data_IF_208620573050
#
_entry.id   IF_208620573050
#
_cell.length_a   1.000
_cell.length_b   1.000
_cell.length_c   1.000
_cell.angle_alpha   90.00
_cell.angle_beta   90.00
_cell.angle_gamma   90.00
#
_symmetry.space_group_name_H-M   'P 1'
#
loop_
_entity.id
_entity.type
_entity.pdbx_description
1 polymer ?
#
# COMPACT_ATOMS: atom_id res chain seq x y z
N UNK A 1 13.65 -5.29 -12.52
CA UNK A 1 13.21 -5.75 -11.86
C UNK A 1 12.22 -5.36 -10.29
N UNK A 2 10.90 -5.80 -9.83
CA UNK A 2 10.19 -4.89 -8.68
C UNK A 2 11.27 -5.60 -7.54
N UNK A 3 11.42 -5.13 -6.83
CA UNK A 3 11.81 -5.21 -5.00
C UNK A 3 10.53 -5.48 -4.72
N UNK A 4 10.44 -6.92 -4.19
CA UNK A 4 9.49 -7.34 -2.96
C UNK A 4 10.54 -7.36 -1.53
N UNK A 5 10.15 -6.36 -0.34
CA UNK A 5 10.13 -6.51 0.75
C UNK A 5 9.25 -7.34 1.69
N UNK A 6 10.06 -8.53 2.58
CA UNK A 6 8.92 -9.40 3.75
C UNK A 6 10.13 -8.53 4.87
N UNK A 7 11.48 -8.27 5.25
CA UNK A 7 12.31 -8.35 6.32
C UNK A 7 11.23 -8.16 7.29
N UNK A 8 10.59 -6.90 7.17
CA UNK A 8 9.92 -6.25 8.76
C UNK A 8 8.88 -7.44 9.52
N UNK A 9 7.70 -8.17 8.37
CA UNK A 9 6.57 -8.83 8.60
C UNK A 9 7.02 -10.11 7.91
N UNK A 10 8.35 -11.02 8.05
CA UNK A 10 8.12 -12.45 7.32
C UNK A 10 7.60 -13.22 8.64
N UNK A 11 8.06 -12.87 9.60
CA UNK A 11 7.63 -13.80 10.73
C UNK A 11 5.97 -13.29 11.32
N UNK A 12 5.50 -12.39 10.84
CA UNK A 12 4.32 -11.83 10.86
C UNK A 12 3.46 -12.64 10.06
N UNK A 13 3.74 -12.89 8.92
CA UNK A 13 3.19 -13.23 7.27
C UNK A 13 3.40 -14.71 8.28
N UNK A 14 4.08 -15.54 8.52
CA UNK A 14 4.75 -16.82 8.52
C UNK A 14 3.39 -16.95 9.90
N UNK A 15 3.05 -15.90 11.03
CA UNK A 15 1.86 -16.89 11.71
C UNK A 15 0.88 -17.08 11.41
N UNK A 16 0.82 -15.44 10.90
CA UNK A 16 -1.06 -15.62 10.01
C UNK A 16 -1.34 -16.49 9.29
N UNK A 17 -0.16 -17.22 8.59
CA UNK A 17 -0.57 -17.68 7.88
C UNK A 17 -0.77 -19.43 8.53
N UNK A 18 0.26 -19.59 9.54
CA UNK A 18 0.03 -20.63 10.03
C UNK A 18 -0.94 -20.66 11.30
N UNK A 19 -1.50 -19.71 11.62
CA UNK A 19 -3.44 -19.34 12.64
C UNK A 19 -4.11 -19.69 11.61
N UNK A 20 -4.25 -19.09 10.51
CA UNK A 20 -4.91 -18.91 9.71
C UNK A 20 -5.60 -19.93 8.65
N UNK A 21 -4.80 -20.64 8.03
CA UNK A 21 -4.33 -22.09 6.99
C UNK A 21 -4.02 -23.80 7.57
N UNK A 22 -3.31 -23.49 8.83
CA UNK A 22 -3.35 -24.39 9.63
C UNK A 22 -1.64 -24.78 8.66
N UNK A 23 -1.05 -24.27 8.46
CA UNK A 23 0.30 -24.67 8.16
C UNK A 23 1.35 -24.64 8.92
N UNK A 24 2.33 -26.15 8.84
CA UNK A 24 3.60 -26.33 9.22
C UNK A 24 4.30 -24.69 8.85
N UNK A 25 5.18 -24.30 9.54
CA UNK A 25 6.17 -23.33 9.47
C UNK A 25 6.79 -23.15 8.20
N UNK A 26 7.07 -24.44 7.72
CA UNK A 26 8.14 -24.35 6.57
C UNK A 26 6.74 -23.92 5.04
N UNK A 27 5.35 -24.73 5.24
CA UNK A 27 5.12 -24.35 3.87
C UNK A 27 4.27 -23.19 4.00
N UNK A 28 3.88 -22.90 5.31
CA UNK A 28 3.61 -21.32 5.10
C UNK A 28 4.72 -20.18 4.40
N UNK A 29 6.29 -20.90 4.88
CA UNK A 29 7.27 -19.84 4.58
C UNK A 29 7.31 -20.13 3.17
N UNK A 30 7.24 -21.53 2.49
CA UNK A 30 7.23 -21.95 1.30
C UNK A 30 6.04 -21.01 -0.03
N UNK A 31 5.10 -20.81 0.62
CA UNK A 31 3.85 -20.24 0.31
C UNK A 31 4.35 -18.77 0.06
N UNK A 32 4.71 -18.19 0.97
CA UNK A 32 4.78 -16.76 1.13
C UNK A 32 6.39 -16.50 -0.06
N UNK A 33 7.21 -16.87 0.05
CA UNK A 33 8.29 -16.93 -1.05
C UNK A 33 8.01 -17.28 -2.38
N UNK A 34 7.10 -18.33 -2.42
CA UNK A 34 7.28 -18.21 -4.13
C UNK A 34 5.71 -17.17 -4.81
N UNK A 35 5.46 -16.93 -3.85
CA UNK A 35 4.48 -15.02 -4.12
C UNK A 35 5.30 -14.71 -4.33
N UNK A 36 6.26 -14.10 -3.58
CA UNK A 36 7.55 -12.57 -4.09
C UNK A 36 7.93 -13.33 -5.10
N UNK A 37 8.34 -14.73 -4.98
CA UNK A 37 9.33 -14.65 -5.95
C UNK A 37 8.36 -14.64 -7.44
N UNK A 38 6.98 -15.41 -7.59
CA UNK A 38 5.86 -14.45 -9.31
C UNK A 38 5.67 -13.18 -8.92
N UNK A 39 6.15 -11.91 -8.08
CA UNK A 39 5.85 -10.72 -8.16
C UNK A 39 7.29 -10.26 -8.54
N UNK A 40 8.37 -10.78 -8.38
CA UNK A 40 9.74 -10.46 -8.87
C UNK A 40 9.94 -10.42 -9.83
N UNK A 41 9.56 -11.76 -10.18
CA UNK A 41 10.17 -11.76 -11.96
C UNK A 41 8.82 -11.37 -12.87
N UNK A 42 7.76 -11.18 -12.39
CA UNK A 42 6.25 -10.81 -13.22
C UNK A 42 6.58 -8.79 -13.03
N UNK A 43 6.35 -8.59 -12.06
CA UNK A 43 6.38 -7.29 -11.85
C UNK A 43 7.34 -6.58 -12.33
N UNK A 44 7.32 -5.07 -12.93
CA UNK A 44 7.69 -4.04 -13.33
C UNK A 44 8.83 -3.33 -12.47
N UNK A 45 9.44 -2.79 -12.29
CA UNK A 45 10.18 -1.56 -10.89
C UNK A 45 8.92 -0.88 -10.61
N UNK A 46 8.36 -0.66 -10.95
CA UNK A 46 7.17 1.01 -11.06
C UNK A 46 5.69 0.07 -11.52
N UNK A 47 4.75 -0.01 -10.40
CA UNK A 47 3.32 -0.66 -10.55
C UNK A 47 2.25 0.48 -10.76
N UNK A 48 2.63 1.23 -11.71
CA UNK A 48 1.67 2.58 -11.79
C UNK A 48 0.60 1.86 -12.57
N UNK A 49 0.54 0.83 -12.58
CA UNK A 49 -1.15 0.04 -13.11
C UNK A 49 -2.32 0.23 -12.26
N UNK A 50 -1.61 -0.10 -10.64
CA UNK A 50 -3.05 0.22 -9.79
C UNK A 50 -2.75 1.65 -9.63
N UNK A 51 -4.21 2.55 -10.07
CA UNK A 51 -4.89 3.23 -9.57
C UNK A 51 -5.44 2.81 -8.09
N UNK A 52 -4.36 2.79 -6.88
CA UNK A 52 -4.73 2.54 -5.39
C UNK A 52 -4.69 3.89 -4.38
N UNK A 53 -6.13 4.52 -4.12
CA UNK A 53 -5.88 5.89 -3.20
C UNK A 53 -4.79 5.53 -2.07
N UNK A 54 -3.86 4.57 -1.64
CA UNK A 54 -2.66 4.95 -0.94
C UNK A 54 -1.57 3.85 -1.10
N UNK A 55 -1.06 3.23 -2.52
CA UNK A 55 -0.28 2.61 -2.94
C UNK A 55 -0.64 1.40 -2.24
N UNK A 56 -1.60 0.75 -1.41
CA UNK A 56 -2.14 -0.42 -1.31
C UNK A 56 -1.86 -1.32 -2.29
N UNK A 57 -1.62 -2.77 -1.99
CA UNK A 57 -2.01 -3.58 -2.92
C UNK A 57 -2.58 -4.93 -2.37
N UNK A 58 -4.28 -5.41 -2.96
CA UNK A 58 -4.63 -7.05 -2.33
C UNK A 58 -4.17 -7.40 -3.53
N UNK A 59 -3.25 -8.81 -3.34
CA UNK A 59 -3.21 -10.01 -4.44
C UNK A 59 -3.84 -11.15 -3.41
N UNK A 60 -4.39 -11.94 -4.79
CA UNK A 60 -4.99 -13.02 -4.18
C UNK A 60 -4.26 -14.27 -5.19
N UNK A 61 -3.84 -15.25 -4.30
CA UNK A 61 -2.81 -16.22 -4.74
C UNK A 61 -3.72 -17.51 -5.10
N UNK A 62 -4.19 -17.72 -6.20
CA UNK A 62 -5.26 -18.98 -6.51
C UNK A 62 -4.71 -20.24 -6.50
N UNK A 63 -3.48 -20.35 -6.24
CA UNK A 63 -2.59 -21.71 -5.85
C UNK A 63 -3.54 -22.02 -4.35
N UNK A 64 -3.28 -20.74 -3.46
CA UNK A 64 -3.43 -21.11 -1.87
C UNK A 64 -4.48 -20.97 -1.41
N UNK A 65 -5.48 -19.60 -2.20
CA UNK A 65 -6.53 -18.90 -2.14
C UNK A 65 -5.88 -18.03 -0.68
N UNK A 66 -4.87 -17.63 -0.56
CA UNK A 66 -4.16 -16.69 -0.22
C UNK A 66 -4.35 -15.06 -0.64
N UNK A 67 -5.13 -14.30 0.25
CA UNK A 67 -5.44 -13.08 0.18
C UNK A 67 -4.12 -11.79 0.86
N UNK A 68 -3.09 -11.93 0.09
CA UNK A 68 -2.06 -10.83 0.56
C UNK A 68 -2.33 -9.53 0.48
N UNK A 69 -1.92 -8.52 1.87
CA UNK A 69 -1.98 -7.03 1.74
C UNK A 69 -0.80 -6.32 1.63
N UNK A 70 -0.27 -6.01 0.47
CA UNK A 70 1.21 -5.17 0.38
C UNK A 70 1.09 -3.51 0.23
N UNK A 71 1.96 -3.05 0.25
CA UNK A 71 2.25 -1.27 -0.02
C UNK A 71 3.05 -0.97 -0.74
N UNK A 72 3.45 -0.19 -1.36
CA UNK A 72 4.41 0.71 -2.36
C UNK A 72 5.00 1.78 -1.55
N UNK A 73 5.79 2.09 -1.61
CA UNK A 73 6.52 3.37 -1.20
C UNK A 73 7.41 3.93 -1.99
N UNK A 74 7.75 5.28 -2.01
CA UNK A 74 9.45 5.44 -2.72
C UNK A 74 10.23 5.51 -1.59
N UNK A 75 11.13 4.88 -1.75
CA UNK A 75 12.61 4.24 -1.05
C UNK A 75 13.38 5.55 -0.44
N UNK A 76 12.83 6.19 0.41
CA UNK A 76 13.47 7.52 0.45
C UNK A 76 13.06 8.09 1.90
N UNK A 77 14.14 8.88 2.67
CA UNK A 77 13.91 9.20 4.58
C UNK A 77 13.97 8.15 5.23
N UNK A 78 14.74 6.66 4.91
CA UNK A 78 15.51 5.73 5.78
C UNK A 78 16.61 6.50 7.32
N UNK A 79 17.07 7.25 6.44
CA UNK A 79 18.29 7.96 7.18
C UNK A 79 17.88 8.86 7.98
N UNK A 80 16.87 9.59 7.27
CA UNK A 80 16.01 10.58 8.19
C UNK A 80 15.02 10.09 8.90
N UNK A 81 14.75 8.98 9.11
CA UNK A 81 14.31 8.48 10.39
C UNK A 81 15.10 8.19 11.00
N UNK A 82 16.18 7.61 10.85
CA UNK A 82 17.31 7.19 11.57
C UNK A 82 17.53 8.22 12.62
N UNK A 83 17.69 9.06 12.28
CA UNK A 83 18.52 10.28 12.89
C UNK A 83 16.96 11.18 13.43
N UNK A 84 15.87 11.13 13.45
CA UNK A 84 15.06 11.49 13.85
C UNK A 84 15.16 10.47 15.06
N UNK A 85 14.89 9.26 15.17
CA UNK A 85 15.06 8.71 16.32
C UNK A 85 16.19 9.28 17.76
N UNK A 86 17.85 9.65 16.98
CA UNK A 86 18.60 9.78 17.68
C UNK A 86 18.57 11.54 17.98
N UNK A 87 17.49 12.12 17.63
CA UNK A 87 17.13 13.36 18.26
C UNK A 87 16.61 13.65 20.08
N UNK A 88 17.59 14.13 20.59
CA UNK A 88 17.16 14.24 22.33
C UNK A 88 15.99 15.69 22.14
N UNK A 89 14.91 15.18 22.45
CA UNK A 89 14.06 16.38 22.57
C UNK A 89 13.77 17.10 24.05
N UNK A 90 14.68 15.78 24.67
CA UNK A 90 14.53 15.96 26.30
C UNK A 90 15.70 17.13 27.03
N UNK A 91 16.70 17.83 26.07
CA UNK A 91 17.61 18.61 26.23
C UNK A 91 16.79 20.18 26.64
N UNK A 92 16.19 20.03 28.61
CA UNK A 92 15.64 21.20 29.12
C UNK A 92 15.83 22.59 28.75
N UNK A 93 15.26 23.36 27.97
CA UNK A 93 15.68 25.25 27.58
C UNK A 93 15.92 25.32 26.28
N UNK A 94 14.59 26.12 26.70
CA UNK A 94 13.61 26.45 25.03
C UNK A 94 13.12 25.89 24.30
N UNK A 95 11.41 26.13 24.59
CA UNK A 95 10.66 25.77 23.07
C UNK A 95 11.15 26.77 22.35
N UNK A 96 11.91 27.45 21.84
CA UNK A 96 12.09 28.17 20.67
C UNK A 96 13.03 27.22 20.13
N UNK A 97 14.03 26.72 20.49
CA UNK A 97 15.24 25.66 20.37
C UNK A 97 14.65 24.46 19.74
N UNK A 98 13.82 24.16 20.49
CA UNK A 98 12.80 22.96 19.84
C UNK A 98 12.08 22.95 18.46
N UNK A 99 11.39 24.30 18.10
CA UNK A 99 10.79 24.95 17.12
C UNK A 99 11.67 24.93 16.12
N UNK A 100 12.40 25.83 16.01
CA UNK A 100 14.16 25.93 14.98
C UNK A 100 14.14 24.47 14.38
N UNK A 101 14.41 23.18 15.53
CA UNK A 101 14.41 21.89 14.89
C UNK A 101 13.41 21.33 14.32
N UNK A 102 12.17 21.61 14.60
CA UNK A 102 10.52 20.99 14.15
C UNK A 102 10.96 21.52 12.56
N UNK A 103 11.21 22.82 12.15
CA UNK A 103 11.23 23.73 11.18
C UNK A 103 11.97 23.14 10.13
N UNK A 104 13.50 22.99 10.87
CA UNK A 104 14.51 22.29 9.89
C UNK A 104 14.19 21.23 9.48
N UNK A 105 13.47 20.27 10.51
CA UNK A 105 13.42 19.17 10.36
C UNK A 105 12.14 18.52 8.67
N UNK A 106 11.34 19.83 9.06
CA UNK A 106 9.80 19.78 8.31
C UNK A 106 10.58 20.25 6.72
N UNK A 107 11.58 21.04 6.58
CA UNK A 107 12.05 21.52 4.88
C UNK A 107 12.98 20.06 5.05
N UNK A 108 14.08 19.32 5.43
CA UNK A 108 14.48 18.19 5.07
C UNK A 108 13.30 16.80 4.44
N UNK A 109 12.47 16.86 5.37
CA UNK A 109 11.33 16.42 5.31
C UNK A 109 10.28 16.43 3.81
N UNK A 110 10.44 17.96 3.25
CA UNK A 110 9.63 18.56 2.07
C UNK A 110 10.56 18.39 1.20
N UNK A 111 11.65 18.33 1.31
CA UNK A 111 13.40 18.45 -0.06
C UNK A 111 13.13 16.61 -0.18
N UNK A 112 12.66 15.49 1.03
CA UNK A 112 12.63 13.95 0.67
C UNK A 112 11.54 13.78 -0.32
N UNK A 113 10.29 14.61 -0.21
CA UNK A 113 9.20 14.62 -0.83
C UNK A 113 9.38 14.64 -2.07
N UNK A 114 10.43 15.71 -2.90
CA UNK A 114 10.20 16.73 -3.74
C UNK A 114 11.72 15.77 -4.69
N UNK A 115 12.16 14.62 -4.20
CA UNK A 115 13.15 13.82 -4.78
C UNK A 115 12.67 12.80 -5.45
N UNK A 116 12.93 13.08 -6.92
CA UNK A 116 12.22 12.46 -8.40
C UNK A 116 13.05 10.91 -8.23
N UNK A 117 14.19 10.73 -7.84
CA UNK A 117 14.85 9.58 -8.04
C UNK A 117 15.12 8.54 -7.05
N UNK A 118 13.81 8.72 -6.50
CA UNK A 118 13.75 7.18 -5.13
C UNK A 118 13.14 5.57 -5.98
N UNK A 119 14.14 5.10 -5.75
CA UNK A 119 13.55 3.53 -6.28
C UNK A 119 12.21 3.31 -5.17
N UNK A 120 11.19 2.94 -6.22
CA UNK A 120 10.04 2.40 -5.35
C UNK A 120 10.31 0.97 -4.72
N UNK A 121 9.47 0.74 -3.63
CA UNK A 121 9.36 -0.91 -2.68
C UNK A 121 8.42 -1.07 -2.69
N UNK A 122 7.91 -2.53 -3.14
CA UNK A 122 6.73 -3.04 -2.16
C UNK A 122 6.93 -4.23 -1.43
N UNK A 123 6.06 -3.62 -0.48
CA UNK A 123 6.04 -4.46 1.09
C UNK A 123 4.99 -5.32 0.97
N UNK A 124 5.48 -6.94 1.93
CA UNK A 124 4.03 -7.44 1.84
C UNK A 124 3.32 -7.36 3.34
N UNK A 125 2.73 -6.84 4.11
CA UNK A 125 1.99 -6.83 5.43
C UNK A 125 1.83 -7.37 5.84
N UNK A 126 0.89 -8.37 5.11
CA UNK A 126 -0.29 -9.38 6.15
C UNK A 126 -1.07 -10.09 5.12
N UNK A 127 -1.47 -11.48 5.35
CA UNK A 127 -2.45 -12.53 4.79
C UNK A 127 -3.38 -12.63 5.23
N UNK A 128 -4.76 -12.51 4.68
CA UNK A 128 -5.99 -13.22 5.23
C UNK A 128 -6.65 -14.37 4.48
N UNK A 129 -7.46 -15.48 5.04
CA UNK A 129 -8.11 -16.68 4.83
C UNK A 129 -9.50 -15.70 4.28
N UNK A 130 -10.09 -16.79 3.22
CA UNK A 130 -11.71 -16.27 2.49
C UNK A 130 -12.62 -16.02 3.82
N UNK A 131 -13.24 -14.80 3.81
CA UNK A 131 -14.25 -14.70 4.49
C UNK A 131 -13.64 -13.91 5.57
N UNK A 132 -12.10 -13.46 6.26
CA UNK A 132 -12.39 -12.53 6.98
C UNK A 132 -12.17 -11.14 6.80
N UNK A 133 -12.81 -10.72 7.31
CA UNK A 133 -13.09 -9.19 7.45
C UNK A 133 -11.53 -8.59 7.52
N UNK A 134 -11.51 -7.42 6.25
CA UNK A 134 -10.23 -6.46 5.78
C UNK A 134 -9.96 -5.70 6.63
N UNK A 135 -10.58 -5.57 8.15
CA UNK A 135 -10.65 -4.11 8.83
C UNK A 135 -9.54 -3.43 9.07
N UNK A 136 -8.23 -4.07 9.38
CA UNK A 136 -6.63 -3.57 9.04
C UNK A 136 -7.20 -2.32 7.84
N UNK A 137 -7.16 -3.23 6.58
CA UNK A 137 -7.07 -2.34 4.93
C UNK A 137 -8.23 -0.81 5.23
N UNK A 138 -9.45 -1.08 5.96
CA UNK A 138 -10.45 -0.22 5.72
C UNK A 138 -10.01 0.50 7.03
N UNK A 139 -9.22 0.44 7.82
CA UNK A 139 -8.85 1.73 8.94
C UNK A 139 -7.80 1.94 8.58
N UNK A 140 -6.39 1.36 7.96
CA UNK A 140 -5.12 2.09 7.39
C UNK A 140 -5.82 3.11 6.14
N UNK A 141 -6.93 2.60 5.44
CA UNK A 141 -7.15 3.61 4.38
C UNK A 141 -8.19 4.97 5.26
N UNK A 142 -8.73 4.79 6.22
CA UNK A 142 -9.40 5.79 6.92
C UNK A 142 -8.01 6.60 7.61
N UNK A 143 -7.25 6.04 8.11
CA UNK A 143 -6.14 6.92 8.54
C UNK A 143 -5.28 7.97 6.99
N UNK A 144 -5.25 7.53 6.43
CA UNK A 144 -4.26 7.78 5.12
C UNK A 144 -4.82 8.79 4.86
N UNK A 145 -6.25 9.11 4.24
CA UNK A 145 -7.13 9.95 4.08
C UNK A 145 -7.08 11.24 5.09
N UNK A 146 -7.14 10.82 6.40
CA UNK A 146 -7.11 12.06 7.11
C UNK A 146 -5.72 12.49 7.61
N UNK A 147 -4.85 11.54 7.74
CA UNK A 147 -3.49 12.65 7.75
C UNK A 147 -2.27 12.55 6.85
N UNK A 148 -2.38 12.26 5.57
CA UNK A 148 -1.66 12.06 4.49
C UNK A 148 -2.49 13.22 3.54
N UNK A 149 -1.79 14.63 3.20
CA UNK A 149 -2.45 15.40 3.06
C UNK A 149 -2.37 15.76 0.98
N UNK A 150 -2.40 14.46 0.24
CA UNK A 150 -1.95 14.53 -0.49
C UNK A 150 -2.49 13.32 -1.59
N UNK A 151 -4.09 13.10 -0.91
CA UNK A 151 -4.54 11.51 -1.06
C UNK A 151 -5.97 12.00 -1.61
N UNK A 152 -6.58 11.27 -2.31
CA UNK A 152 -8.27 11.79 -2.86
C UNK A 152 -9.00 10.80 -2.53
N UNK A 153 -10.23 11.11 -2.24
CA UNK A 153 -11.32 10.19 -1.50
C UNK A 153 -11.69 8.65 -2.17
N UNK A 154 -11.45 7.83 -1.67
CA UNK A 154 -12.36 6.74 -2.62
C UNK A 154 -13.31 5.72 -1.02
N UNK A 155 -14.54 5.30 -1.79
CA UNK A 155 -15.19 4.60 -0.74
C UNK A 155 -14.32 3.32 -0.24
N UNK A 156 -14.18 2.88 0.77
CA UNK A 156 -13.12 1.97 1.29
C UNK A 156 -13.54 0.97 1.93
N UNK A 157 -15.31 0.54 1.83
CA UNK A 157 -15.89 -0.84 1.78
C UNK A 157 -15.95 -1.94 0.59
N UNK A 158 -16.02 -0.59 -0.85
CA UNK A 158 -15.83 -1.45 -1.84
C UNK A 158 -14.31 -1.83 -2.66
N UNK A 159 -13.38 -1.20 -2.01
CA UNK A 159 -11.78 -1.88 -2.50
C UNK A 159 -11.68 -2.94 -1.84
N UNK A 160 -12.06 -2.81 -0.87
CA UNK A 160 -11.05 -3.77 0.33
C UNK A 160 -11.21 -5.37 -0.10
N UNK A 161 -11.82 -5.25 -0.17
CA UNK A 161 -12.14 -6.89 -1.17
C UNK A 161 -11.89 -7.34 -2.65
N UNK A 162 -11.89 -6.77 -3.60
CA UNK A 162 -11.29 -6.63 -5.02
C UNK A 162 -9.81 -6.83 -4.86
N UNK A 163 -9.51 -7.44 -5.44
CA UNK A 163 -7.88 -8.15 -5.34
C UNK A 163 -7.66 -6.84 -6.71
N UNK A 164 -5.96 -6.06 -6.48
CA UNK A 164 -5.80 -5.45 -7.52
C UNK A 164 -4.86 -6.22 -8.80
N UNK A 165 -4.29 -7.61 -8.03
CA UNK A 165 -3.70 -8.81 -8.65
C UNK A 165 -3.86 -9.74 -8.57
N UNK A 166 -4.09 -10.90 -9.55
CA UNK A 166 -3.88 -12.61 -9.21
C UNK A 166 -2.91 -12.88 -9.63
N UNK A 167 -2.39 -13.83 -8.67
CA UNK A 167 -0.66 -14.50 -9.08
C UNK A 167 -1.69 -16.08 -9.18
N UNK A 168 -1.44 -16.35 -10.83
CA UNK A 168 -2.13 -17.63 -10.68
C UNK A 168 -1.25 -18.39 -10.94
N UNK A 169 -1.83 -19.81 -10.69
CA UNK A 169 -1.05 -21.25 -10.48
C UNK A 169 0.22 -21.56 -11.28
N UNK A 170 0.19 -20.77 -12.76
CA UNK A 170 1.18 -20.72 -13.66
C UNK A 170 2.29 -19.62 -13.21
N UNK A 171 2.38 -18.98 -12.05
CA UNK A 171 2.75 -17.94 -11.61
C UNK A 171 3.04 -16.94 -12.26
N UNK A 172 1.77 -16.64 -13.53
CA UNK A 172 1.81 -15.56 -14.12
C UNK A 172 0.99 -14.11 -13.05
N UNK A 173 1.20 -13.29 -13.25
CA UNK A 173 0.92 -11.87 -12.35
C UNK A 173 -0.31 -11.09 -13.27
N UNK A 174 -1.72 -11.27 -12.86
CA UNK A 174 -2.63 -11.01 -13.62
C UNK A 174 -3.75 -9.60 -12.79
N UNK A 175 -3.35 -8.63 -13.48
CA UNK A 175 -3.52 -7.02 -12.68
C UNK A 175 -5.08 -6.45 -13.40
N UNK A 176 -5.78 -5.86 -12.41
CA UNK A 176 -7.12 -5.41 -13.03
C UNK A 176 -7.16 -3.70 -13.42
N UNK A 177 -7.98 -3.78 -14.59
CA UNK A 177 -7.55 -2.50 -15.16
C UNK A 177 -8.98 -2.01 -15.06
N UNK A 178 -10.14 -3.68 -15.56
CA UNK A 178 -11.83 -2.77 -14.86
C UNK A 178 -12.55 -3.64 -14.12
N UNK A 179 -13.81 -2.61 -14.10
CA UNK A 179 -15.05 -3.54 -13.94
C UNK A 179 -16.08 -3.24 -13.97
N UNK A 180 -16.48 -4.56 -14.63
CA UNK A 180 -18.45 -4.56 -14.83
C UNK A 180 -19.56 -4.90 -13.83
N UNK A 181 -20.65 -4.21 -13.81
CA UNK A 181 -21.28 -4.36 -12.69
C UNK A 181 -22.67 -4.42 -13.28
N UNK A 182 -22.96 -5.52 -13.44
CA UNK A 182 -24.25 -6.51 -13.76
C UNK A 182 -25.54 -5.86 -12.68
N UNK A 183 -26.82 -4.82 -13.42
CA UNK A 183 -27.55 -4.19 -12.33
C UNK A 183 -29.01 -5.10 -12.72
N UNK A 184 -28.78 -5.54 -13.95
CA UNK A 184 -30.03 -6.77 -14.08
C UNK A 184 -30.31 -7.66 -13.63
N UNK A 185 -29.06 -8.59 -12.65
CA UNK A 185 -29.30 -9.86 -12.32
C UNK A 185 -29.90 -9.80 -11.04
N UNK A 186 -30.67 -10.59 -10.75
CA UNK A 186 -31.07 -10.71 -9.15
C UNK A 186 -30.26 -10.29 -7.88
N UNK A 187 -29.30 -11.08 -8.42
CA UNK A 187 -28.17 -10.87 -7.18
C UNK A 187 -27.13 -9.95 -8.11
N UNK A 188 -26.61 -8.79 -7.18
CA UNK A 188 -25.78 -7.75 -8.04
C UNK A 188 -24.39 -8.64 -8.37
N UNK A 189 -24.09 -9.24 -9.37
CA UNK A 189 -22.91 -9.83 -9.67
C UNK A 189 -21.90 -8.93 -10.10
N UNK A 190 -20.35 -8.88 -9.77
CA UNK A 190 -19.78 -7.83 -10.15
C UNK A 190 -18.28 -8.32 -11.12
N UNK A 191 -18.49 -8.28 -12.49
CA UNK A 191 -16.91 -8.60 -12.91
C UNK A 191 -15.59 -7.78 -13.39
N UNK A 192 -14.37 -8.76 -12.80
CA UNK A 192 -13.55 -7.60 -13.05
C UNK A 192 -12.55 -8.37 -13.71
N UNK A 193 -12.19 -6.76 -14.58
CA UNK A 193 -11.48 -7.70 -15.65
C UNK A 193 -9.39 -7.65 -15.74
N UNK A 194 -9.10 -8.43 -16.00
CA UNK A 194 -7.59 -8.52 -15.93
C UNK A 194 -6.95 -8.95 -16.91
N UNK A 195 -5.62 -8.09 -17.25
CA UNK A 195 -4.43 -8.52 -17.91
C UNK A 195 -3.60 -8.97 -17.30
N UNK A 196 -2.69 -9.80 -18.17
CA UNK A 196 -1.12 -10.02 -17.83
C UNK A 196 -0.56 -8.93 -17.70
N UNK A 197 0.49 -9.03 -16.20
CA UNK A 197 0.88 -8.06 -16.29
C UNK A 197 2.68 -8.80 -16.73
N UNK A 198 3.47 -7.89 -17.11
CA UNK A 198 5.04 -7.96 -17.48
C UNK A 198 6.13 -7.90 -17.13
N UNK A 199 7.46 -8.31 -17.37
CA UNK A 199 8.26 -6.99 -17.02
C UNK A 199 8.53 -5.95 -17.99
N UNK A 200 7.70 -5.92 -18.74
CA UNK A 200 7.74 -5.04 -19.92
C UNK A 200 6.71 -4.03 -20.06
N UNK A 201 5.87 -4.80 -19.17
CA UNK A 201 4.57 -3.50 -18.91
C UNK A 201 2.95 -4.89 -18.81
N UNK A 202 1.59 -4.15 -19.69
CA UNK A 202 0.42 -5.26 -19.46
C UNK A 202 0.44 -5.58 -20.92
N UNK A 203 0.28 -6.80 -21.22
CA UNK A 203 -0.20 -7.47 -22.26
C UNK A 203 -1.73 -7.95 -22.28
N UNK A 204 -1.70 -7.31 -23.64
CA UNK A 204 -3.39 -7.30 -23.44
C UNK A 204 -3.66 -8.13 -24.90
N UNK A 205 -2.89 -9.15 -25.16
CA UNK A 205 -3.61 -9.98 -26.14
C UNK A 205 -4.40 -10.74 -25.30
N UNK A 206 -4.53 -11.36 -23.94
CA UNK A 206 -5.56 -11.95 -23.42
C UNK A 206 -5.90 -11.12 -22.19
N UNK A 207 -7.31 -11.23 -21.80
CA UNK A 207 -8.14 -10.97 -21.36
C UNK A 207 -9.31 -12.14 -20.05
N UNK A 208 -8.46 -11.84 -18.37
CA UNK A 208 -9.49 -13.14 -17.82
C UNK A 208 -10.51 -11.98 -17.11
N UNK A 209 -11.56 -12.42 -17.31
CA UNK A 209 -12.96 -11.92 -16.61
C UNK A 209 -12.71 -12.79 -15.46
N UNK A 210 -13.37 -12.41 -14.22
CA UNK A 210 -13.16 -12.95 -12.76
C UNK A 210 -14.83 -12.47 -12.09
N UNK A 211 -15.21 -13.18 -11.68
CA UNK A 211 -16.75 -13.13 -11.09
C UNK A 211 -16.33 -12.81 -9.55
N UNK A 212 -16.74 -11.45 -8.83
CA UNK A 212 -16.91 -11.03 -7.98
C UNK A 212 -18.48 -10.89 -7.37
N UNK A 213 -18.19 -12.42 -6.21
CA UNK A 213 -20.01 -12.35 -5.73
C UNK A 213 -20.33 -11.51 -4.79
N UNK A 214 -21.30 -11.38 -4.39
CA UNK A 214 -21.34 -11.03 -2.26
C UNK A 214 -21.26 -11.39 -1.40
N UNK A 215 -20.24 -12.45 -1.71
CA UNK A 215 -20.18 -13.32 -0.24
C UNK A 215 -18.24 -13.09 0.05
N UNK A 216 -17.56 -12.01 -1.40
CA UNK A 216 -16.62 -11.87 -1.46
C UNK A 216 -15.61 -12.86 -2.37
N UNK A 217 -16.22 -14.30 -2.74
CA UNK A 217 -15.85 -15.18 -3.42
C UNK A 217 -15.49 -14.79 -5.04
N UNK A 218 -14.12 -15.30 -5.45
CA UNK A 218 -13.72 -14.60 -6.53
C UNK A 218 -13.80 -16.05 -7.68
N UNK A 219 -13.79 -16.20 -8.74
CA UNK A 219 -14.03 -16.95 -9.67
C UNK A 219 -13.54 -16.72 -10.67
N UNK A 220 -12.83 -17.59 -11.75
CA UNK A 220 -12.51 -17.40 -13.07
C UNK A 220 -13.76 -17.60 -14.32
N UNK A 221 -14.21 -16.72 -14.74
CA UNK A 221 -15.92 -16.73 -15.41
C UNK A 221 -15.56 -17.08 -16.40
N UNK A 222 -14.30 -16.10 -17.41
CA UNK A 222 -14.15 -16.36 -19.01
C UNK A 222 -12.67 -16.15 -18.74
N UNK A 223 -12.20 -16.51 -20.03
CA UNK A 223 -10.72 -15.97 -20.60
C UNK A 223 -11.36 -15.39 -22.31
N UNK A 224 -10.57 -14.24 -22.77
CA UNK A 224 -11.13 -13.91 -23.66
C UNK A 224 -9.84 -13.29 -24.91
N UNK A 225 -9.29 -14.14 -25.85
CA UNK A 225 -8.10 -13.97 -26.47
C UNK A 225 -8.86 -12.48 -27.70
N UNK A 226 -8.14 -11.52 -26.69
CA UNK A 226 -7.74 -10.47 -28.08
C UNK A 226 -7.38 -10.30 -29.15
N UNK A 227 -7.26 -9.14 -30.20
CA UNK A 227 -6.16 -9.14 -31.26
C UNK A 227 -6.10 -7.30 -31.21
N UNK A 228 -4.93 -6.87 -29.99
CA UNK A 228 -4.16 -6.64 -30.75
C UNK A 228 -2.86 -6.59 -29.76
N UNK A 229 -1.82 -5.75 -30.43
CA UNK A 229 -0.45 -5.93 -29.89
C UNK A 229 -0.31 -5.50 -27.93
N UNK A 230 0.72 -6.04 -27.53
CA UNK A 230 0.94 -5.36 -25.90
C UNK A 230 1.19 -4.10 -26.14
N UNK A 231 1.00 -3.08 -25.52
CA UNK A 231 1.20 -1.48 -25.27
C UNK A 231 1.42 -1.49 -23.80
N UNK A 232 3.32 -1.35 -25.17
CA UNK A 232 4.98 -1.15 -23.88
C UNK A 232 4.80 -0.07 -23.31
N UNK A 233 4.47 0.09 -21.78
CA UNK A 233 4.81 1.58 -21.14
C UNK A 233 6.20 1.58 -21.28
N UNK A 234 6.90 1.84 -21.97
CA UNK A 234 8.45 1.57 -21.50
C UNK A 234 8.73 2.70 -20.87
N UNK A 235 9.47 2.89 -19.68
CA UNK A 235 10.07 3.98 -18.83
C UNK A 235 11.86 4.55 -19.53
N UNK A 236 11.83 3.69 -20.43
CA UNK A 236 12.92 3.95 -21.36
C UNK A 236 12.96 5.20 -22.30
N UNK A 237 12.51 6.24 -22.20
CA UNK A 237 12.50 7.28 -22.84
C UNK A 237 12.05 8.90 -21.63
N UNK A 238 12.28 8.62 -20.37
CA UNK A 238 11.64 10.02 -19.43
C UNK A 238 13.12 9.96 -19.33
N UNK A 239 13.84 11.47 -19.28
CA UNK A 239 14.92 12.07 -18.65
C UNK A 239 14.53 11.91 -16.82
N UNK A 240 15.58 11.64 -16.67
CA UNK A 240 15.82 11.17 -15.37
C UNK A 240 15.01 11.67 -14.12
N UNK A 241 14.82 13.38 -14.18
CA UNK A 241 13.97 14.21 -13.67
C UNK A 241 12.69 13.95 -13.86
N UNK A 242 12.31 13.16 -14.50
CA UNK A 242 10.44 13.81 -14.96
C UNK A 242 9.88 12.28 -14.51
N UNK A 243 8.88 11.91 -13.63
CA UNK A 243 8.07 11.09 -12.96
C UNK A 243 6.63 11.51 -13.13
N UNK A 244 5.72 10.31 -13.10
CA UNK A 244 4.02 10.33 -13.56
C UNK A 244 3.65 10.86 -12.58
N UNK A 245 2.39 11.26 -12.44
CA UNK A 245 1.87 11.59 -11.21
C UNK A 245 1.09 10.45 -10.06
N UNK A 246 1.05 9.17 -10.75
CA UNK A 246 1.02 8.09 -9.89
C UNK A 246 2.69 8.06 -8.81
N UNK A 247 3.71 8.31 -9.46
CA UNK A 247 4.96 8.29 -9.05
C UNK A 247 4.37 9.57 -7.97
N UNK A 248 4.36 10.14 -7.72
CA UNK A 248 4.14 11.74 -7.03
C UNK A 248 2.75 11.66 -5.95
N UNK A 249 2.35 10.46 -5.84
CA UNK A 249 0.87 9.91 -5.03
C UNK A 249 1.19 8.79 -4.50
N UNK A 250 2.68 8.01 -4.48
CA UNK A 250 3.29 7.54 -3.29
C UNK A 250 3.83 7.96 -2.06
N UNK A 251 3.49 7.41 -1.23
CA UNK A 251 4.12 7.34 0.09
C UNK A 251 5.84 7.37 0.36
N UNK A 252 6.55 8.49 0.91
CA UNK A 252 7.83 7.69 1.11
C UNK A 252 7.83 6.89 2.72
N UNK A 253 9.00 6.17 2.58
CA UNK A 253 9.14 5.47 3.62
C UNK A 253 8.88 6.24 4.90
N UNK A 254 9.29 7.43 5.34
CA UNK A 254 8.45 8.11 6.48
C UNK A 254 6.79 7.94 6.91
N UNK A 255 6.50 8.56 5.68
CA UNK A 255 5.14 8.42 5.39
C UNK A 255 4.55 6.85 5.68
N UNK A 256 5.01 5.94 5.66
CA UNK A 256 4.35 4.40 5.32
C UNK A 256 5.19 4.00 7.18
N UNK A 257 6.05 4.04 7.75
CA UNK A 257 6.33 4.08 8.98
C UNK A 257 5.39 4.65 10.40
N UNK A 258 5.06 6.09 9.84
CA UNK A 258 3.91 6.76 10.53
C UNK A 258 2.63 6.28 10.63
N UNK A 259 2.19 5.97 9.25
CA UNK A 259 0.43 4.97 8.80
C UNK A 259 0.85 3.50 10.20
N UNK A 260 1.92 2.97 10.02
CA UNK A 260 2.13 1.58 10.84
C UNK A 260 1.54 2.29 12.21
N UNK A 261 2.65 3.22 12.95
CA UNK A 261 2.30 3.53 14.02
C UNK A 261 1.31 4.03 14.71
N UNK A 262 0.67 5.19 13.80
CA UNK A 262 -0.58 5.45 14.01
C UNK A 262 -1.67 4.13 14.03
N UNK A 263 -1.41 2.97 13.29
CA UNK A 263 -1.99 1.50 13.26
C UNK A 263 -2.43 0.98 14.33
N UNK A 264 -1.03 1.09 14.99
CA UNK A 264 -0.21 0.25 16.53
C UNK A 264 -1.25 1.26 17.57
N UNK A 265 -0.87 2.28 17.78
CA UNK A 265 -1.21 3.40 18.33
C UNK A 265 -3.15 3.47 18.33
N UNK A 266 -3.61 3.37 17.56
CA UNK A 266 -5.18 2.59 17.72
C UNK A 266 -5.90 1.35 18.17
N UNK A 267 -4.64 0.43 17.55
CA UNK A 267 -5.28 -1.57 17.62
C UNK A 267 -4.86 -2.01 18.93
N UNK A 268 -3.60 -1.53 19.14
CA UNK A 268 -2.88 -2.10 19.71
C UNK A 268 -2.09 -0.94 21.37
N UNK A 269 -2.59 -0.63 21.87
CA UNK A 269 -2.16 0.61 22.41
C UNK A 269 -0.94 0.20 23.99
N UNK A 270 -1.57 -0.75 24.04
CA UNK A 270 -0.32 -1.61 25.40
C UNK A 270 0.90 -2.25 24.59
N UNK A 271 0.79 -1.83 23.54
CA UNK A 271 2.07 -3.07 22.65
C UNK A 271 3.19 -2.02 22.07
N UNK A 272 2.88 -0.57 22.17
CA UNK A 272 3.37 0.49 21.60
C UNK A 272 4.60 0.62 22.85
N UNK A 273 5.60 0.72 22.15
CA UNK A 273 6.92 0.83 23.07
C UNK A 273 7.11 2.81 23.15
N UNK A 274 8.35 2.72 24.35
CA UNK A 274 8.57 4.38 24.24
C UNK A 274 8.88 4.92 22.80
N UNK A 275 9.91 4.01 22.43
CA UNK A 275 10.72 4.76 21.18
C UNK A 275 9.94 4.97 20.26
N UNK A 276 9.05 3.89 19.85
CA UNK A 276 7.54 4.07 18.74
C UNK A 276 6.68 5.11 19.23
N UNK A 277 6.16 5.80 20.45
CA UNK A 277 5.27 6.60 20.85
C UNK A 277 6.17 7.91 20.92
N UNK A 278 7.89 8.06 20.69
CA UNK A 278 8.37 9.05 20.33
C UNK A 278 8.59 9.55 18.66
N UNK A 279 8.87 8.71 18.02
CA UNK A 279 9.08 8.52 16.94
C UNK A 279 7.64 9.43 15.96
N UNK A 280 6.40 8.55 16.28
CA UNK A 280 5.34 9.16 16.32
C UNK A 280 5.09 10.28 16.44
N UNK A 281 5.04 10.69 17.65
CA UNK A 281 5.02 12.31 18.16
C UNK A 281 6.04 13.07 17.26
N UNK A 282 7.47 12.91 17.00
CA UNK A 282 8.03 13.59 16.13
C UNK A 282 7.63 14.03 14.82
N UNK A 283 6.76 12.65 13.94
CA UNK A 283 6.31 12.78 12.71
C UNK A 283 5.09 13.67 12.51
N UNK A 284 4.26 13.83 13.97
CA UNK A 284 3.46 14.47 13.86
C UNK A 284 3.49 15.50 13.70
N UNK A 285 4.47 16.35 14.85
CA UNK A 285 5.20 17.75 14.89
C UNK A 285 5.57 17.62 13.57
N UNK A 286 6.12 17.36 12.70
CA UNK A 286 7.06 17.67 11.28
C UNK A 286 6.14 17.68 10.11
N UNK A 287 4.89 16.91 10.43
CA UNK A 287 4.05 17.20 9.40
C UNK A 287 2.47 18.19 9.62
N UNK A 288 2.41 18.63 11.14
CA UNK A 288 1.98 19.57 11.13
C UNK A 288 2.70 21.19 10.96
N UNK A 289 4.24 21.08 10.87
CA UNK A 289 4.89 22.15 10.54
C UNK A 289 5.15 22.18 9.25
N UNK A 290 5.29 21.33 8.21
CA UNK A 290 4.62 20.99 6.53
C UNK A 290 3.09 21.67 6.33
N UNK A 291 2.22 21.48 6.59
CA UNK A 291 1.04 21.70 6.30
C UNK A 291 0.90 23.21 6.72
N UNK A 292 1.25 23.61 7.92
CA UNK A 292 1.98 25.18 8.41
C UNK A 292 2.31 26.24 6.98
N UNK A 293 3.53 25.50 6.49
CA UNK A 293 4.33 26.03 5.81
C UNK A 293 3.71 26.42 4.04
N UNK A 294 2.95 25.29 3.77
CA UNK A 294 1.84 24.82 2.74
C UNK A 294 0.73 25.70 2.87
N UNK A 295 0.31 26.16 3.67
CA UNK A 295 -1.10 26.99 4.08
C UNK A 295 -2.42 25.76 4.15
N UNK A 296 -2.12 24.45 4.39
CA UNK A 296 -3.03 23.08 4.23
C UNK A 296 -3.91 23.83 5.71
N UNK A 297 -5.04 23.32 5.71
CA UNK A 297 -6.06 23.73 6.86
C UNK A 297 -5.98 22.19 8.07
N UNK A 298 -5.62 22.64 9.42
CA UNK A 298 -5.60 21.49 10.32
C UNK A 298 -6.17 20.84 10.52
N UNK A 299 -6.32 19.69 10.23
CA UNK A 299 -7.47 18.57 10.79
C UNK A 299 -7.54 18.45 12.01
N UNK A 300 -8.71 19.63 12.51
CA UNK A 300 -9.12 19.58 13.87
C UNK A 300 -9.92 17.85 14.21
N UNK A 301 -9.62 17.28 15.53
CA UNK A 301 -10.21 16.45 16.01
C UNK A 301 -11.69 16.27 15.47
N UNK A 302 -12.48 17.22 15.53
CA UNK A 302 -14.17 16.96 15.42
C UNK A 302 -14.25 17.02 13.82
N UNK A 303 -13.17 17.12 12.92
CA UNK A 303 -13.85 16.79 11.56
C UNK A 303 -13.64 15.10 11.58
N UNK A 304 -12.50 14.35 11.97
CA UNK A 304 -12.69 12.79 12.09
C UNK A 304 -14.29 12.07 12.48
N UNK A 305 -15.11 12.94 13.29
CA UNK A 305 -16.35 12.49 13.90
C UNK A 305 -17.92 12.85 12.88
N UNK A 306 -17.72 13.68 12.30
CA UNK A 306 -18.00 13.97 11.30
C UNK A 306 -18.37 13.29 10.45
N UNK A 307 -17.57 12.68 9.66
CA UNK A 307 -16.57 11.66 8.77
C UNK A 307 -16.83 10.75 9.08
N UNK A 308 -17.25 9.90 10.12
CA UNK A 308 -17.48 8.51 10.69
C UNK A 308 -19.20 8.46 10.89
N UNK A 309 -19.58 9.44 10.69
CA UNK A 309 -21.39 9.02 10.72
C UNK A 309 -22.01 9.20 9.76
N UNK A 310 -21.57 9.39 8.63
CA UNK A 310 -21.93 9.28 6.99
C UNK A 310 -20.97 8.05 5.74
#
# INVERSE_FOLDING_TARGET
MAHISIEKTEAHLIERARDRFKFSEADARAHIYRIKEGLEKQAPSDWRFTRSPVAKFLIWDEATDFRIIGRTYRNTGREFLEKLKQIDFSARGEAKASKKIITQLANEYLELIRTPDSDICHELKTIFSKGQEITELKHSYRLARIFLPHIIPIDARRIATRPNAILCRAQQLWVRQNELLDLTAKEKNEYLLFEQLTPKGIDKSTLRIYLHDPKGDIMLHDTIIGAPEPIYFTHHGLPSHLRTASYWSLPTYVDAEFLDLLYKKENFPTGMGQEEALILLRIEMIHSEVRRTLGLPYMEKGVIQQWSSR
#
